data_IF_540142462518
#
_entry.id   IF_540142462518
#
_cell.length_a   1.000
_cell.length_b   1.000
_cell.length_c   1.000
_cell.angle_alpha   90.00
_cell.angle_beta   90.00
_cell.angle_gamma   90.00
#
_symmetry.space_group_name_H-M   'P 1'
#
loop_
_entity.id
_entity.type
_entity.pdbx_description
1 polymer ?
#
# COMPACT_ATOMS: atom_id res chain seq x y z
N UNK A 1 -25.37 -14.75 -6.27
CA UNK A 1 -24.59 -13.65 -6.47
C UNK A 1 -23.87 -12.70 -5.45
N UNK A 2 -22.84 -13.03 -5.29
CA UNK A 2 -22.41 -11.80 -4.29
C UNK A 2 -22.21 -11.04 -4.53
N UNK A 3 -22.45 -9.42 -4.38
CA UNK A 3 -21.98 -7.69 -4.00
C UNK A 3 -20.46 -7.75 -3.05
N UNK A 4 -20.09 -7.41 -3.95
CA UNK A 4 -18.75 -6.22 -2.82
C UNK A 4 -18.25 -5.66 -2.92
N UNK A 5 -17.74 -4.78 -2.44
CA UNK A 5 -17.49 -3.03 -2.37
C UNK A 5 -15.80 -3.18 -1.95
N UNK A 6 -15.28 -2.84 -3.08
CA UNK A 6 -14.19 -2.78 -3.24
C UNK A 6 -13.47 -1.09 -3.29
N UNK A 7 -12.28 -0.98 -2.69
CA UNK A 7 -11.78 0.52 -3.24
C UNK A 7 -10.11 0.15 -2.97
N UNK A 8 -10.02 -0.06 -4.83
CA UNK A 8 -8.54 -0.36 -4.66
C UNK A 8 -7.14 0.86 -4.79
N UNK A 9 -7.61 2.00 -4.28
CA UNK A 9 -6.43 2.71 -4.52
C UNK A 9 -7.16 3.61 -2.96
N UNK A 10 -6.50 3.21 -1.82
CA UNK A 10 -6.23 3.78 -0.50
C UNK A 10 -4.89 4.23 -0.16
N UNK A 11 -4.48 5.55 0.35
CA UNK A 11 -2.78 5.77 0.85
C UNK A 11 -3.53 5.85 1.90
N UNK A 12 -2.12 5.60 2.94
CA UNK A 12 -1.36 5.87 4.28
C UNK A 12 -1.60 6.98 4.59
N UNK A 13 -1.91 7.89 5.77
CA UNK A 13 -1.29 9.01 5.95
C UNK A 13 -0.27 9.44 7.10
N UNK A 14 -0.03 8.74 7.72
CA UNK A 14 0.79 8.26 8.30
C UNK A 14 0.73 6.72 9.34
N UNK A 15 2.28 6.10 9.78
CA UNK A 15 2.31 4.99 10.29
C UNK A 15 1.95 5.30 12.07
N UNK A 16 1.82 4.12 12.77
CA UNK A 16 1.44 4.20 13.90
C UNK A 16 1.97 4.85 14.87
N UNK A 17 3.08 5.03 14.45
CA UNK A 17 4.42 5.85 15.09
C UNK A 17 4.50 6.80 14.69
N UNK A 18 4.05 7.49 13.96
CA UNK A 18 3.71 8.75 13.57
C UNK A 18 4.62 9.44 12.66
N UNK A 19 5.36 8.52 11.30
CA UNK A 19 6.06 8.52 10.73
C UNK A 19 5.43 8.96 9.33
N UNK A 20 5.61 10.26 8.72
CA UNK A 20 4.76 10.65 7.37
C UNK A 20 5.01 9.38 6.62
N UNK A 21 3.58 9.21 5.63
CA UNK A 21 3.68 8.54 4.67
C UNK A 21 3.41 9.16 3.54
N UNK A 22 2.12 9.74 3.38
CA UNK A 22 1.82 10.56 2.74
C UNK A 22 0.99 11.88 3.43
N UNK A 23 1.40 12.99 3.04
CA UNK A 23 1.45 14.30 3.69
C UNK A 23 0.33 15.02 3.64
N UNK A 24 -0.43 15.13 2.49
CA UNK A 24 -1.86 15.56 1.95
C UNK A 24 -2.96 14.85 2.42
N UNK A 25 -2.84 13.19 2.98
CA UNK A 25 -3.90 12.53 3.49
C UNK A 25 -3.92 13.12 4.73
N UNK A 26 -4.88 12.33 5.45
CA UNK A 26 -5.48 12.06 7.03
C UNK A 26 -4.63 11.82 8.17
N UNK A 27 -4.00 12.62 8.73
CA UNK A 27 -3.05 11.76 9.78
C UNK A 27 -3.56 10.49 10.35
N UNK A 28 -4.84 10.26 10.68
CA UNK A 28 -5.08 9.30 11.09
C UNK A 28 -5.44 7.87 10.19
N UNK A 29 -5.08 8.44 8.95
CA UNK A 29 -5.29 7.12 8.05
C UNK A 29 -3.75 6.29 8.25
N UNK A 30 -3.95 5.42 8.92
CA UNK A 30 -2.84 4.25 9.32
C UNK A 30 -3.30 3.13 8.95
N UNK A 31 -2.66 2.13 8.50
CA UNK A 31 -2.73 0.59 8.01
C UNK A 31 -4.12 0.13 9.06
N UNK A 32 -4.24 -0.20 9.78
CA UNK A 32 -5.37 -0.78 11.15
C UNK A 32 -6.07 0.12 11.22
N UNK A 33 -6.41 1.25 11.14
CA UNK A 33 -7.35 1.89 11.35
C UNK A 33 -8.30 2.05 9.90
N UNK A 34 -7.31 1.92 8.74
CA UNK A 34 -7.86 1.61 6.99
C UNK A 34 -8.81 0.59 7.65
N UNK A 35 -8.13 -0.52 7.80
CA UNK A 35 -9.13 -1.67 8.05
C UNK A 35 -10.17 -1.85 9.03
N UNK A 36 -10.33 -1.27 10.04
CA UNK A 36 -10.79 -1.14 11.03
C UNK A 36 -12.76 -0.08 10.28
N UNK A 37 -12.14 1.09 9.75
CA UNK A 37 -13.07 1.57 9.04
C UNK A 37 -13.53 0.62 7.85
N UNK A 38 -13.43 0.24 6.97
CA UNK A 38 -13.83 -0.93 5.77
C UNK A 38 -14.51 -1.68 7.10
N UNK A 39 -13.96 -2.42 7.39
CA UNK A 39 -14.98 -3.07 8.42
C UNK A 39 -16.25 -2.83 9.26
N UNK A 40 -16.08 -1.75 10.04
CA UNK A 40 -17.18 -1.12 10.57
C UNK A 40 -18.10 -0.50 10.44
N UNK A 41 -17.86 0.36 9.31
CA UNK A 41 -18.00 1.88 9.47
C UNK A 41 -18.55 1.92 7.72
N UNK A 42 -18.03 1.93 6.33
CA UNK A 42 -17.81 2.13 5.34
C UNK A 42 -18.36 0.86 4.27
N UNK A 43 -18.45 -0.51 5.38
CA UNK A 43 -19.05 -1.97 4.77
C UNK A 43 -18.61 -2.10 3.31
N UNK A 44 -16.98 -1.57 3.21
CA UNK A 44 -15.87 -2.34 2.05
C UNK A 44 -15.46 -3.70 2.37
N UNK A 45 -15.63 -4.41 1.23
CA UNK A 45 -15.34 -5.69 1.51
C UNK A 45 -13.24 -6.05 1.34
N UNK A 46 -13.07 -5.24 0.20
CA UNK A 46 -12.00 -5.58 -0.41
C UNK A 46 -11.30 -4.00 -0.62
N UNK A 47 -10.11 -4.08 0.01
CA UNK A 47 -9.59 -2.69 0.10
C UNK A 47 -8.12 -3.06 -0.68
N UNK A 48 -7.37 -2.16 -1.21
CA UNK A 48 -6.20 -1.88 -1.71
C UNK A 48 -5.50 -0.91 -0.76
N UNK A 49 -4.48 -1.03 -0.52
CA UNK A 49 -3.58 -0.16 0.27
C UNK A 49 -1.91 0.03 -0.31
N UNK A 50 -1.73 1.02 -1.06
CA UNK A 50 -0.80 1.64 -2.01
C UNK A 50 0.52 1.81 -1.27
N UNK A 51 0.56 1.87 -0.05
CA UNK A 51 1.70 2.58 0.42
C UNK A 51 2.41 1.51 1.27
N UNK A 52 2.10 0.24 0.67
CA UNK A 52 2.86 -1.19 1.68
C UNK A 52 4.58 -1.27 1.91
N UNK A 53 5.06 -0.53 0.64
CA UNK A 53 6.29 -0.42 0.44
C UNK A 53 7.45 0.10 1.13
N UNK A 54 6.39 1.14 2.02
CA UNK A 54 7.27 1.66 3.08
C UNK A 54 7.54 1.08 3.80
N UNK A 55 8.77 0.62 4.37
CA UNK A 55 9.53 0.39 5.97
C UNK A 55 8.20 0.62 7.11
N UNK A 56 8.10 1.66 7.00
CA UNK A 56 7.27 2.35 8.14
C UNK A 56 5.94 1.21 8.41
N UNK A 57 5.26 1.02 6.94
CA UNK A 57 4.24 0.62 6.94
C UNK A 57 4.16 -1.14 6.74
N UNK A 58 5.27 -1.09 6.13
CA UNK A 58 5.51 -3.01 6.56
C UNK A 58 5.69 -3.30 8.23
N UNK A 59 6.48 -2.52 8.88
CA UNK A 59 6.79 -2.65 10.65
C UNK A 59 4.71 -2.69 10.83
N UNK A 60 4.06 -1.90 10.42
CA UNK A 60 2.24 -1.62 10.83
C UNK A 60 2.04 -3.28 10.50
N UNK A 61 1.83 -3.55 9.52
CA UNK A 61 1.50 -4.84 8.91
C UNK A 61 2.07 -5.44 9.92
N UNK A 62 3.37 -6.11 10.15
CA UNK A 62 3.78 -7.21 10.82
C UNK A 62 3.13 -7.20 11.99
N UNK A 63 3.21 -6.42 12.97
CA UNK A 63 2.32 -5.89 14.19
C UNK A 63 0.79 -6.05 14.38
N UNK A 64 0.09 -5.55 13.29
CA UNK A 64 -1.05 -6.18 12.91
C UNK A 64 -1.54 -7.47 12.75
N UNK A 65 -0.47 -8.39 12.02
CA UNK A 65 -0.67 -9.41 11.89
C UNK A 65 -0.58 -10.48 13.20
N UNK A 66 -0.09 -9.85 14.44
CA UNK A 66 0.34 -10.45 15.37
C UNK A 66 -0.74 -10.50 16.57
N UNK A 67 -1.80 -9.30 15.82
CA UNK A 67 -3.08 -8.98 16.99
C UNK A 67 -3.43 -10.08 16.96
N UNK A 68 -3.86 -11.15 16.05
CA UNK A 68 -4.65 -12.54 15.82
C UNK A 68 -5.90 -11.82 14.95
N UNK A 69 -6.59 -10.69 15.19
CA UNK A 69 -7.56 -10.62 14.02
C UNK A 69 -7.15 -10.37 12.49
N UNK A 70 -6.10 -10.64 12.34
CA UNK A 70 -6.07 -10.68 10.92
C UNK A 70 -4.80 -11.64 10.38
N UNK A 71 -5.14 -12.65 9.68
CA UNK A 71 -4.15 -13.60 8.42
C UNK A 71 -3.75 -13.06 7.33
N UNK A 72 -2.89 -14.09 6.74
CA UNK A 72 -2.47 -13.68 5.65
C UNK A 72 -3.07 -15.21 4.82
N UNK A 73 -3.81 -15.24 3.90
CA UNK A 73 -4.70 -16.17 2.69
C UNK A 73 -3.56 -16.93 1.99
N UNK A 74 -3.28 -18.06 1.89
CA UNK A 74 -2.54 -18.71 0.78
C UNK A 74 -2.55 -18.05 -0.44
N UNK A 75 -3.45 -18.01 -0.82
CA UNK A 75 -3.83 -17.28 -2.59
C UNK A 75 -3.29 -16.11 -2.50
N UNK A 76 -3.07 -15.20 -1.48
CA UNK A 76 -2.61 -13.76 -1.23
C UNK A 76 -3.57 -12.25 -0.23
N UNK A 77 -3.32 -11.78 0.05
CA UNK A 77 -3.80 -11.05 0.42
C UNK A 77 -4.31 -11.28 2.50
N UNK A 78 -4.73 -10.06 3.08
CA UNK A 78 -4.65 -10.07 4.50
C UNK A 78 -6.12 -10.14 4.22
N UNK A 79 -6.72 -11.35 5.32
CA UNK A 79 -8.19 -11.44 6.24
C UNK A 79 -8.25 -10.51 7.78
N UNK A 80 -8.94 -9.77 7.46
CA UNK A 80 -9.61 -8.94 8.59
C UNK A 80 -11.18 -8.96 9.60
N UNK A 81 -10.87 -10.00 10.33
CA UNK A 81 -12.12 -10.40 11.24
C UNK A 81 -12.93 -11.14 10.25
N UNK A 82 -12.63 -11.61 9.23
CA UNK A 82 -13.39 -12.32 8.43
C UNK A 82 -14.62 -11.40 7.60
N UNK A 83 -13.27 -10.47 7.24
CA UNK A 83 -14.98 -9.21 6.91
C UNK A 83 -14.33 -8.92 5.78
N UNK A 84 -13.05 -8.14 5.77
CA UNK A 84 -12.57 -7.39 4.80
C UNK A 84 -11.19 -7.93 4.24
N UNK A 85 -10.88 -8.33 2.96
CA UNK A 85 -10.12 -8.59 2.29
C UNK A 85 -9.37 -7.38 2.01
N UNK A 86 -7.70 -7.10 2.49
CA UNK A 86 -6.36 -6.62 2.40
C UNK A 86 -6.13 -6.83 1.57
N UNK A 87 -5.48 -6.04 0.24
CA UNK A 87 -4.32 -5.91 -1.00
C UNK A 87 -3.57 -5.05 -0.33
N UNK A 88 -2.06 -5.52 -0.46
CA UNK A 88 -1.09 -5.13 -0.16
C UNK A 88 -0.45 -4.64 -1.63
N UNK A 89 -0.21 -3.14 -1.85
CA UNK A 89 0.00 -2.54 -3.07
C UNK A 89 1.25 -1.75 -3.00
N UNK A 90 1.82 -1.35 -4.03
CA UNK A 90 2.50 0.09 -4.41
C UNK A 90 2.53 0.82 -5.09
N UNK A 91 2.51 2.00 -5.26
CA UNK A 91 2.56 3.02 -6.47
C UNK A 91 3.89 3.68 -6.40
N UNK A 92 4.42 3.30 -7.68
CA UNK A 92 5.90 3.72 -8.14
C UNK A 92 5.36 5.04 -9.13
N UNK A 93 6.06 6.00 -9.10
CA UNK A 93 5.92 7.30 -10.02
C UNK A 93 7.55 7.02 -11.02
N UNK A 94 6.98 7.12 -12.36
CA UNK A 94 8.22 6.76 -13.47
C UNK A 94 8.30 7.98 -14.40
N UNK A 95 9.04 8.47 -14.43
CA UNK A 95 9.47 9.35 -15.74
C UNK A 95 9.56 8.83 -17.37
N UNK A 96 8.79 9.61 -17.79
CA UNK A 96 8.74 8.90 -19.75
C UNK A 96 8.93 10.15 -20.51
N UNK A 97 9.88 9.96 -21.48
CA UNK A 97 9.51 11.19 -22.42
C UNK A 97 8.70 10.49 -23.59
N UNK A 98 7.77 11.85 -24.01
CA UNK A 98 7.08 11.46 -24.91
C UNK A 98 7.39 11.36 -26.30
N UNK A 99 6.85 11.16 -27.16
CA UNK A 99 7.01 11.27 -28.79
C UNK A 99 7.52 12.70 -28.96
N UNK A 100 6.89 13.61 -28.06
CA UNK A 100 7.08 14.89 -28.44
C UNK A 100 8.60 15.65 -27.95
N UNK A 101 8.87 14.79 -27.09
CA UNK A 101 10.23 15.32 -26.15
C UNK A 101 9.82 15.83 -24.74
N UNK A 102 8.25 15.92 -24.86
CA UNK A 102 7.92 15.82 -23.14
C UNK A 102 8.56 15.49 -22.49
N UNK A 103 8.65 15.50 -21.08
CA UNK A 103 8.84 14.65 -20.05
C UNK A 103 7.33 14.37 -19.24
N UNK A 104 7.07 13.95 -19.29
CA UNK A 104 5.49 13.56 -18.56
C UNK A 104 5.65 12.07 -16.96
N UNK A 105 4.78 12.11 -15.89
CA UNK A 105 5.39 11.03 -15.01
C UNK A 105 4.04 10.13 -15.06
N UNK A 106 4.32 8.89 -14.94
CA UNK A 106 3.30 7.48 -15.30
C UNK A 106 3.28 7.02 -13.66
N UNK A 107 2.33 6.74 -13.00
CA UNK A 107 1.84 6.28 -11.59
C UNK A 107 1.11 4.79 -11.78
N UNK A 108 2.11 3.51 -11.38
CA UNK A 108 2.16 2.25 -11.77
C UNK A 108 1.46 1.50 -10.08
N UNK A 109 0.75 1.68 -10.10
CA UNK A 109 -0.04 0.39 -8.52
C UNK A 109 0.45 -0.78 -9.20
N UNK A 110 1.02 -1.31 -8.30
CA UNK A 110 1.61 -2.76 -8.39
C UNK A 110 1.06 -3.36 -6.97
N UNK A 111 0.46 -4.78 -7.09
CA UNK A 111 0.02 -5.65 -5.62
C UNK A 111 0.52 -6.57 -5.41
N UNK A 112 0.78 -6.72 -4.25
CA UNK A 112 1.60 -8.32 -3.89
C UNK A 112 0.97 -9.56 -3.16
N UNK A 113 1.10 -10.42 -3.42
CA UNK A 113 0.30 -11.28 -3.05
C UNK A 113 0.05 -11.54 -1.44
N UNK A 114 1.54 -11.66 -0.84
CA UNK A 114 2.00 -11.74 0.36
C UNK A 114 2.64 -10.50 1.06
N UNK A 115 2.82 -10.43 2.23
CA UNK A 115 3.66 -9.64 2.85
C UNK A 115 5.27 -9.98 2.45
N UNK A 116 5.87 -11.33 2.51
CA UNK A 116 7.16 -11.42 2.08
C UNK A 116 7.26 -11.11 0.94
N UNK A 117 6.87 -11.02 0.20
CA UNK A 117 6.71 -10.61 -1.51
C UNK A 117 7.05 -9.11 -1.64
N UNK A 118 5.91 -8.24 -0.78
CA UNK A 118 6.61 -6.76 -0.66
C UNK A 118 7.62 -5.91 -0.01
N UNK A 119 8.18 -7.11 0.78
CA UNK A 119 9.20 -6.89 1.65
C UNK A 119 10.38 -6.82 0.75
N UNK A 120 10.47 -8.22 0.55
CA UNK A 120 11.80 -8.34 -0.92
C UNK A 120 11.43 -7.50 -2.06
N UNK A 121 10.45 -6.58 -2.31
CA UNK A 121 9.92 -5.31 -3.68
C UNK A 121 10.68 -4.41 -2.52
N UNK A 122 10.07 -3.86 -1.49
CA UNK A 122 10.81 -2.86 -0.69
C UNK A 122 12.23 -2.83 -1.05
N UNK A 123 13.11 -3.85 -0.35
CA UNK A 123 14.29 -4.06 -0.45
C UNK A 123 14.86 -3.77 -1.51
N UNK A 124 14.51 -4.13 -2.37
CA UNK A 124 15.25 -3.96 -3.87
C UNK A 124 14.87 -2.96 -4.19
N UNK A 125 14.02 -2.21 -4.19
CA UNK A 125 13.37 -0.34 -4.71
C UNK A 125 14.17 0.00 -3.72
N UNK A 126 14.56 0.18 -2.44
CA UNK A 126 15.84 0.52 -1.84
C UNK A 126 16.13 1.38 -2.52
N UNK A 127 17.26 0.49 -2.92
CA UNK A 127 18.69 0.76 -3.72
C UNK A 127 18.55 1.76 -5.10
N UNK A 128 17.12 2.01 -5.14
CA UNK A 128 16.79 2.76 -7.00
C UNK A 128 15.98 3.74 -6.19
N UNK A 129 15.09 3.95 -4.99
CA UNK A 129 14.33 4.97 -4.97
C UNK A 129 14.90 5.75 -3.05
N UNK A 130 14.89 6.95 -3.54
CA UNK A 130 15.37 7.96 -2.11
C UNK A 130 14.72 8.16 -1.40
N UNK A 131 13.51 8.12 -1.87
CA UNK A 131 12.00 8.18 -0.80
C UNK A 131 10.78 7.27 -0.82
N UNK A 132 11.60 5.62 -0.37
CA UNK A 132 10.82 4.67 -0.12
C UNK A 132 10.25 4.71 1.09
N UNK A 133 10.45 5.40 2.19
CA UNK A 133 9.26 5.44 3.22
C UNK A 133 8.11 6.15 3.16
N UNK A 134 8.12 6.62 1.85
CA UNK A 134 7.02 7.75 1.59
C UNK A 134 6.16 7.14 0.35
N UNK A 135 4.29 7.67 0.75
CA UNK A 135 3.65 7.51 -0.87
C UNK A 135 4.03 8.00 -2.05
N UNK A 136 3.54 7.03 -3.32
CA UNK A 136 4.02 7.46 -4.37
C UNK A 136 6.14 7.51 -4.62
N UNK A 137 6.13 6.36 -4.74
CA UNK A 137 7.50 6.39 -4.66
C UNK A 137 8.62 6.33 -5.75
N UNK A 138 9.42 7.95 -6.12
CA UNK A 138 9.72 8.09 -7.24
C UNK A 138 11.26 7.52 -7.67
N UNK A 139 11.28 6.48 -8.51
CA UNK A 139 12.36 6.28 -9.45
C UNK A 139 12.99 7.09 -9.93
N UNK A 140 14.11 6.82 -9.27
CA UNK A 140 15.28 8.09 -10.57
C UNK A 140 15.62 7.41 -11.65
N UNK A 141 15.29 5.90 -11.75
CA UNK A 141 15.56 5.14 -13.54
C UNK A 141 14.41 5.91 -13.87
N UNK A 142 14.39 6.13 -15.29
CA UNK A 142 13.62 6.47 -16.61
C UNK A 142 13.10 5.27 -16.89
N UNK A 143 11.50 5.29 -17.03
CA UNK A 143 10.70 4.15 -17.02
C UNK A 143 11.32 3.47 -18.82
N UNK A 144 11.65 2.63 -18.75
CA UNK A 144 11.91 1.56 -20.04
C UNK A 144 11.13 0.49 -20.00
#
# INVERSE_FOLDING_TARGET
>A
MYEVFADLHVHIGRSETGKPIKITAARSLNFANIAKECAERKGINIVGIIDCASPYVIEDIENFLKTGDAYELEDGGIIYKDKVCILLGSEVETSEKGRNGKSGAAHNVCFFPHLSDIKEFSKEMSTHIKNITLSTQRSNVSGY
#
